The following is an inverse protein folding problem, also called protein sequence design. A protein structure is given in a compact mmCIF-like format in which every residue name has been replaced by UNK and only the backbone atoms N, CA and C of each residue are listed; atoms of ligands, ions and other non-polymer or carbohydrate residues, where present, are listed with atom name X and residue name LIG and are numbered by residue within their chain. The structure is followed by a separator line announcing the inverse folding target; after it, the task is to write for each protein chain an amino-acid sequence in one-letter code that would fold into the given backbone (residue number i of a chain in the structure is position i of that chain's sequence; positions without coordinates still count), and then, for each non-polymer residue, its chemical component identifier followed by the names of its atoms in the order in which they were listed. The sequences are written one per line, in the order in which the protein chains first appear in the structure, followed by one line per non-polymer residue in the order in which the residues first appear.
data_IF_538743715372
#
_entry.id   IF_538743715372
#
_cell.length_a   1.000
_cell.length_b   1.000
_cell.length_c   1.000
_cell.angle_alpha   90.00
_cell.angle_beta   90.00
_cell.angle_gamma   90.00
#
_symmetry.space_group_name_H-M   'P 1'
#
loop_
_entity.id
_entity.type
_entity.pdbx_description
1 polymer ?
#
# COMPACT_ATOMS: atom_id res chain seq x y z
N UNK A 1 0.46 -3.28 3.07
CA UNK A 1 -0.31 -2.76 4.67
C UNK A 1 -1.55 -2.28 4.55
N UNK A 2 -1.92 -2.44 5.44
CA UNK A 2 -3.59 -1.98 6.26
C UNK A 2 -3.61 -1.84 7.50
N UNK A 3 -3.76 -0.52 7.87
CA UNK A 3 -3.88 -0.35 9.61
C UNK A 3 -5.45 -0.22 10.10
N UNK A 4 -5.78 -0.77 10.84
CA UNK A 4 -6.77 -1.38 11.14
C UNK A 4 -7.46 0.01 12.30
N UNK A 5 -6.74 0.75 13.21
CA UNK A 5 -6.70 1.79 14.22
C UNK A 5 -7.83 0.91 15.06
N UNK A 6 -9.02 1.79 15.53
CA UNK A 6 -10.18 1.29 16.27
C UNK A 6 -10.59 -0.16 15.71
N UNK A 7 -11.35 -0.42 14.49
CA UNK A 7 -11.69 -1.58 14.30
C UNK A 7 -10.35 -3.03 14.66
N UNK A 8 -9.45 -3.11 14.62
CA UNK A 8 -8.54 -4.13 15.11
C UNK A 8 -8.83 -5.27 16.02
N UNK A 9 -9.81 -4.22 16.94
CA UNK A 9 -10.29 -5.45 18.13
C UNK A 9 -11.47 -6.14 17.47
N UNK A 10 -11.86 -6.32 16.57
CA UNK A 10 -13.25 -6.46 15.70
C UNK A 10 -12.91 -8.01 14.75
N UNK A 11 -12.49 -9.25 15.58
CA UNK A 11 -12.35 -10.17 14.66
C UNK A 11 -12.98 -10.57 13.38
N UNK A 12 -14.18 -10.15 13.41
CA UNK A 12 -15.08 -10.25 11.83
C UNK A 12 -14.61 -9.19 11.18
N UNK A 13 -13.92 -7.95 11.04
CA UNK A 13 -13.58 -6.72 10.89
C UNK A 13 -11.85 -7.18 10.55
N UNK A 14 -11.84 -7.99 11.14
CA UNK A 14 -9.79 -8.34 10.78
C UNK A 14 -9.86 -9.51 9.96
N UNK A 15 -10.63 -10.28 9.61
CA UNK A 15 -10.83 -11.43 8.85
C UNK A 15 -11.47 -11.38 7.66
N UNK A 16 -12.60 -9.77 7.51
CA UNK A 16 -12.81 -9.54 6.19
C UNK A 16 -11.29 -9.05 5.35
N UNK A 17 -10.83 -7.92 6.17
CA UNK A 17 -9.95 -7.08 5.94
C UNK A 17 -8.49 -8.21 5.33
N UNK A 18 -8.24 -9.22 5.73
CA UNK A 18 -7.68 -10.29 5.58
C UNK A 18 -7.69 -10.66 4.15
N UNK A 19 -9.11 -11.33 3.99
CA UNK A 19 -9.64 -11.71 3.48
C UNK A 19 -9.40 -10.67 1.45
N UNK A 20 -9.83 -9.41 1.58
CA UNK A 20 -9.49 -8.52 1.21
C UNK A 20 -8.21 -8.58 0.55
N UNK A 21 -7.35 -8.35 1.96
CA UNK A 21 -6.10 -8.15 0.59
C UNK A 21 -4.98 -9.46 0.06
N UNK A 22 -5.67 -10.27 0.82
CA UNK A 22 -5.20 -11.99 0.59
C UNK A 22 -5.82 -12.14 -1.33
N UNK A 23 -7.17 -11.36 -1.62
CA UNK A 23 -7.64 -11.73 -3.04
C UNK A 23 -6.70 -10.15 -3.70
N UNK A 24 -6.25 -8.94 -3.50
CA UNK A 24 -5.78 -8.01 -4.45
C UNK A 24 -4.35 -8.61 -4.20
N UNK A 25 -4.22 -9.31 -3.44
CA UNK A 25 -2.13 -9.68 -3.52
C UNK A 25 -2.08 -11.00 -4.18
N UNK A 26 -2.78 -12.11 -3.99
CA UNK A 26 -3.15 -13.34 -4.50
C UNK A 26 -1.94 -14.35 -3.67
N UNK A 27 -2.24 -14.01 -2.11
CA UNK A 27 -0.80 -14.02 -1.08
C UNK A 27 -1.72 -13.89 0.28
N UNK A 28 -2.00 -15.03 1.15
CA UNK A 28 -2.85 -15.13 2.38
C UNK A 28 -1.35 -13.66 3.09
N UNK A 29 -2.10 -12.96 3.60
CA UNK A 29 -1.80 -11.56 4.58
C UNK A 29 -1.87 -12.29 6.04
N UNK A 30 -0.74 -11.43 6.51
CA UNK A 30 0.02 -11.86 7.66
C UNK A 30 -0.79 -10.39 9.05
N UNK A 31 -1.22 -11.06 10.01
CA UNK A 31 -1.72 -9.78 11.03
C UNK A 31 -0.58 -9.57 11.60
N UNK A 32 -0.25 -8.33 11.76
CA UNK A 32 0.97 -7.31 12.80
C UNK A 32 0.51 -6.89 14.16
N UNK A 33 1.31 -6.69 14.97
CA UNK A 33 1.08 -6.62 16.48
C UNK A 33 1.83 -5.72 17.16
N UNK A 34 0.77 -5.34 17.95
CA UNK A 34 2.01 -3.89 18.57
C UNK A 34 2.91 -4.37 19.12
N UNK A 35 4.22 -3.61 19.20
CA UNK A 35 5.33 -4.55 19.98
C UNK A 35 5.52 -3.70 21.48
N UNK A 36 4.82 -2.46 21.90
CA UNK A 36 4.76 -1.79 23.09
C UNK A 36 3.15 -1.22 23.12
N UNK A 37 3.17 -0.79 24.32
CA UNK A 37 1.97 -0.95 25.14
C UNK A 37 1.85 0.60 25.14
N UNK A 38 1.14 1.57 24.67
CA UNK A 38 0.74 3.28 24.88
C UNK A 38 -0.23 3.70 25.14
N UNK A 39 -0.51 3.52 26.63
CA UNK A 39 -1.70 4.41 26.70
C UNK A 39 -2.73 5.55 25.83
N UNK A 40 -1.83 6.52 25.66
CA UNK A 40 -2.40 7.50 24.89
C UNK A 40 -3.16 7.08 23.93
N UNK A 41 -2.11 6.00 22.97
CA UNK A 41 -3.33 4.98 21.99
C UNK A 41 -4.00 4.47 22.19
N UNK A 42 -4.56 4.02 23.36
CA UNK A 42 -4.85 3.01 23.76
C UNK A 42 -4.68 0.94 23.34
N UNK A 43 -3.24 1.11 23.44
CA UNK A 43 -3.04 -0.01 22.37
C UNK A 43 -2.16 -0.68 23.47
N UNK A 44 -2.29 -2.16 23.15
CA UNK A 44 -1.56 -3.45 24.36
C UNK A 44 -0.55 -4.10 23.43
N UNK A 45 0.63 -4.53 24.02
CA UNK A 45 1.29 -5.40 23.19
C UNK A 45 0.85 -6.49 23.05
N UNK A 46 1.28 -6.92 22.16
CA UNK A 46 0.65 -8.13 21.26
C UNK A 46 -0.91 -7.97 20.64
N UNK A 47 -1.80 -7.34 20.63
CA UNK A 47 -3.24 -6.75 19.99
C UNK A 47 -2.16 -6.64 18.94
N UNK A 48 -3.87 -6.66 18.07
CA UNK A 48 -3.55 -6.51 16.57
C UNK A 48 -3.63 -5.04 16.14
N UNK A 49 -2.63 -4.94 15.33
CA UNK A 49 -2.12 -3.57 14.79
C UNK A 49 -2.75 -3.13 13.35
N UNK A 50 -2.46 -3.67 12.46
CA UNK A 50 -3.21 -4.03 11.22
C UNK A 50 -2.94 -5.05 10.62
N UNK A 51 -2.89 -5.05 9.02
CA UNK A 51 -2.65 -6.34 8.42
C UNK A 51 -1.07 -5.78 6.98
N UNK A 52 -0.46 -6.75 6.69
CA UNK A 52 0.37 -6.91 5.67
C UNK A 52 0.31 -8.26 5.01
N UNK A 53 0.99 -7.84 3.45
CA UNK A 53 1.65 -8.63 2.91
C UNK A 53 3.20 -8.18 1.75
N UNK A 54 3.68 -9.37 1.81
CA UNK A 54 5.03 -8.85 1.48
C UNK A 54 5.12 -9.23 0.13
N UNK A 55 4.73 -9.57 -1.29
CA UNK A 55 5.14 -9.65 -2.26
C UNK A 55 6.22 -9.61 -3.06
N UNK A 56 6.94 -10.86 -3.55
CA UNK A 56 8.31 -11.19 -4.37
C UNK A 56 8.34 -11.66 -5.49
N UNK A 57 9.35 -11.54 -6.32
CA UNK A 57 9.12 -11.94 -7.39
C UNK A 57 7.90 -12.32 -8.53
N UNK A 58 7.48 -13.21 -9.52
CA UNK A 58 6.52 -13.38 -10.28
C UNK A 58 4.78 -12.48 -9.56
N UNK A 59 4.91 -12.90 -8.41
CA UNK A 59 3.56 -11.92 -7.67
C UNK A 59 3.56 -10.42 -7.28
N UNK A 60 4.51 -9.91 -7.35
CA UNK A 60 5.24 -8.65 -7.31
C UNK A 60 5.23 -7.78 -8.70
N UNK A 61 5.82 -8.61 -9.58
CA UNK A 61 5.37 -7.98 -11.27
C UNK A 61 4.03 -8.19 -11.41
N UNK A 62 3.52 -8.86 -11.37
CA UNK A 62 1.93 -8.90 -11.70
C UNK A 62 0.95 -8.22 -10.61
N UNK A 63 1.41 -7.66 -9.77
CA UNK A 63 0.82 -6.72 -8.67
C UNK A 63 1.08 -5.63 -9.60
N UNK A 64 1.88 -4.74 -9.59
CA UNK A 64 3.02 -3.67 -10.06
C UNK A 64 2.21 -3.73 -11.70
N UNK A 65 1.94 -4.60 -11.97
CA UNK A 65 1.36 -4.44 -13.72
C UNK A 65 -0.13 -3.86 -13.32
N UNK A 66 -1.25 -5.21 -12.63
CA UNK A 66 -2.13 -4.52 -12.23
C UNK A 66 -2.44 -2.99 -11.24
N UNK A 67 -1.74 -2.83 -10.44
CA UNK A 67 -1.78 -1.51 -9.98
C UNK A 67 -1.59 -0.65 -10.63
N UNK A 68 -0.37 -0.59 -11.84
CA UNK A 68 -0.14 0.60 -12.85
C UNK A 68 -1.24 0.79 -13.85
N UNK A 69 -1.75 -0.42 -14.01
CA UNK A 69 -2.39 -0.26 -15.46
C UNK A 69 -4.55 -0.20 -15.00
N UNK A 70 -4.34 -0.89 -14.05
CA UNK A 70 -5.74 -1.07 -13.63
C UNK A 70 -6.05 0.00 -12.25
N UNK A 71 -5.83 -0.36 -11.44
CA UNK A 71 -5.79 0.29 -9.91
C UNK A 71 -5.85 1.96 -9.82
N UNK A 72 -4.71 2.00 -10.03
CA UNK A 72 -4.55 3.77 -10.44
C UNK A 72 -5.25 4.30 -11.20
N UNK A 73 -5.54 3.68 -11.98
CA UNK A 73 -6.12 4.72 -13.05
C UNK A 73 -7.68 4.65 -12.88
N UNK A 74 -8.27 4.01 -11.92
CA UNK A 74 -9.57 3.92 -10.90
C UNK A 74 -9.45 4.18 -10.31
N UNK A 75 -8.67 5.13 -9.73
CA UNK A 75 -9.04 6.69 -8.30
C UNK A 75 -9.71 7.73 -8.84
N UNK A 76 -10.29 8.29 -8.03
CA UNK A 76 -11.19 9.44 -8.01
C UNK A 76 -10.49 10.41 -8.28
N UNK A 77 -10.57 11.22 -9.08
CA UNK A 77 -9.37 12.55 -9.31
C UNK A 77 -7.90 12.25 -8.70
N UNK A 78 -7.70 11.51 -9.58
CA UNK A 78 -6.18 10.86 -9.03
C UNK A 78 -5.24 11.73 -10.74
N UNK A 79 -4.42 12.73 -9.75
CA UNK A 79 -3.48 13.69 -10.11
C UNK A 79 -1.95 13.16 -10.64
N UNK A 80 -1.53 11.85 -10.07
CA UNK A 80 -0.33 11.54 -10.25
C UNK A 80 -0.08 10.91 -8.53
N UNK A 81 1.11 9.98 -8.75
CA UNK A 81 1.79 10.12 -7.51
C UNK A 81 2.84 11.22 -7.47
N UNK A 82 3.07 11.53 -6.20
CA UNK A 82 3.86 12.26 -5.79
C UNK A 82 5.17 11.77 -5.50
N UNK A 83 6.70 12.85 -5.94
CA UNK A 83 7.99 12.10 -6.00
C UNK A 83 8.29 11.90 -4.33
N UNK A 84 7.84 12.74 -3.35
CA UNK A 84 7.68 13.05 -1.72
C UNK A 84 7.74 11.84 -1.18
N UNK A 85 7.32 10.82 -1.78
CA UNK A 85 7.62 9.01 -1.63
C UNK A 85 8.49 8.21 -1.49
N UNK A 86 10.06 8.75 -2.24
CA UNK A 86 10.85 8.35 -2.09
C UNK A 86 11.63 8.87 -0.22
N UNK A 87 12.33 7.62 0.31
CA UNK A 87 12.60 7.49 1.37
C UNK A 87 14.27 7.90 0.82
N UNK A 88 15.19 8.10 1.90
CA UNK A 88 16.85 8.10 1.64
C UNK A 88 17.26 7.07 1.27
N UNK A 89 16.66 5.41 1.16
CA UNK A 89 17.59 4.64 0.83
C UNK A 89 17.17 4.25 -0.81
N UNK A 90 16.22 4.73 -1.36
CA UNK A 90 15.51 4.53 -2.36
C UNK A 90 14.39 3.88 -2.75
N UNK A 91 13.56 3.76 -1.56
CA UNK A 91 12.52 3.28 -1.75
C UNK A 91 11.22 3.94 -1.64
N UNK A 92 10.44 3.58 -2.69
CA UNK A 92 9.00 4.36 -2.79
C UNK A 92 7.81 3.68 -1.80
N UNK A 93 6.88 5.00 -1.10
CA UNK A 93 5.98 4.78 -0.41
C UNK A 93 4.82 5.44 -0.61
N UNK A 94 3.48 5.26 -0.46
CA UNK A 94 2.57 6.00 -1.30
C UNK A 94 0.85 5.25 -0.60
N UNK A 95 -0.04 5.99 -0.32
CA UNK A 95 -1.46 5.97 0.15
C UNK A 95 -2.14 5.88 -1.06
N UNK A 96 -3.19 4.71 -0.61
CA UNK A 96 -4.17 4.35 -1.60
C UNK A 96 -6.11 4.87 -0.52
N UNK A 97 -6.71 5.74 -0.57
CA UNK A 97 -7.38 5.89 0.44
C UNK A 97 -8.49 4.78 0.15
N UNK A 98 -8.14 4.36 -1.33
CA UNK A 98 -10.05 3.42 -0.89
C UNK A 98 -9.72 2.16 -1.86
N UNK A 99 -9.37 0.51 -0.64
CA UNK A 99 -9.22 -0.18 -1.30
C UNK A 99 -9.97 -1.21 -2.24
N UNK A 100 -11.18 -0.27 -2.50
CA UNK A 100 -11.91 -0.67 -3.82
C UNK A 100 -11.52 -0.64 -5.37
N UNK A 101 -10.50 0.51 -5.90
CA UNK A 101 -10.04 0.45 -6.54
C UNK A 101 -9.50 -0.99 -7.02
N UNK A 102 -8.99 -1.78 -6.72
CA UNK A 102 -8.54 -3.43 -7.20
C UNK A 102 -10.15 -3.97 -7.77
N UNK A 103 -10.30 -4.60 -8.79
CA UNK A 103 -11.13 -5.11 -9.41
C UNK A 103 -11.41 -6.29 -8.86
N UNK A 104 -10.72 -6.93 -7.98
CA UNK A 104 -10.85 -8.11 -7.45
C UNK A 104 -11.45 -7.98 -6.43
N UNK A 105 -11.84 -6.66 -5.49
CA UNK A 105 -12.77 -6.36 -4.51
C UNK A 105 -14.15 -6.15 -5.31
N UNK A 106 -15.38 -6.72 -4.36
CA UNK A 106 -16.37 -6.98 -4.75
C UNK A 106 -17.24 -5.59 -3.90
N UNK A 107 -17.67 -4.47 -4.33
CA UNK A 107 -18.02 -2.89 -3.69
C UNK A 107 -19.32 -3.63 -2.66
N UNK A 108 -20.41 -4.60 -3.33
CA UNK A 108 -21.50 -4.86 -2.25
C UNK A 108 -21.19 -6.07 -1.03
N UNK A 109 -20.10 -6.42 -1.13
CA UNK A 109 -19.29 -7.35 -0.04
C UNK A 109 -18.26 -6.68 1.17
N UNK A 110 -18.12 -5.62 0.44
CA UNK A 110 -17.11 -4.63 1.50
C UNK A 110 -17.80 -3.95 2.36
N UNK A 111 -17.55 -4.35 4.13
CA UNK A 111 -18.10 -3.43 5.63
C UNK A 111 -17.75 -2.14 5.47
N UNK A 112 -16.66 -2.06 5.06
CA UNK A 112 -16.10 -0.34 4.61
C UNK A 112 -14.68 -0.13 4.28
N UNK A 113 -14.84 0.93 3.25
CA UNK A 113 -13.84 1.37 2.51
C UNK A 113 -12.45 1.63 3.60
N UNK A 114 -12.03 1.05 2.87
CA UNK A 114 -10.32 1.59 3.70
C UNK A 114 -9.23 1.79 2.57
N UNK A 115 -8.39 2.16 3.54
CA UNK A 115 -6.93 2.61 3.15
C UNK A 115 -6.09 1.79 3.19
N UNK A 116 -5.30 1.54 2.23
CA UNK A 116 -4.29 0.89 1.90
C UNK A 116 -2.45 1.83 1.33
N UNK A 117 -1.53 0.92 2.33
CA UNK A 117 0.05 2.01 2.35
C UNK A 117 1.12 0.93 0.85
N UNK A 118 1.16 0.92 0.23
CA UNK A 118 1.99 0.58 -0.62
C UNK A 118 3.48 0.71 -0.50
N UNK A 119 4.66 -0.13 -0.20
CA UNK A 119 5.75 0.42 -0.40
C UNK A 119 6.35 -0.59 -1.17
N UNK A 120 7.46 0.07 -1.85
CA UNK A 120 8.36 -0.30 -3.34
C UNK A 120 9.46 -0.10 -2.61
N UNK A 121 10.29 -1.61 -2.72
CA UNK A 121 11.49 -1.81 -1.83
C UNK A 121 12.55 -2.26 -3.05
N UNK A 122 13.58 -1.71 -2.94
CA UNK A 122 14.63 -2.02 -4.20
C UNK A 122 15.96 -1.83 -3.38
N UNK A 123 16.82 -2.59 -4.60
CA UNK A 123 18.08 -3.09 -4.18
C UNK A 123 18.79 -1.66 -3.83
N UNK A 124 18.60 -1.04 -5.01
CA UNK A 124 19.51 0.13 -5.16
C UNK A 124 19.41 1.29 -4.12
N UNK A 125 20.21 1.92 -3.76
CA UNK A 125 19.99 2.62 -2.22
C UNK A 125 20.44 4.19 -2.92
N UNK A 126 19.56 4.19 -4.26
CA UNK A 126 19.85 5.71 -4.97
C UNK A 126 18.27 6.38 -5.53
N UNK A 127 18.01 7.59 -4.85
CA UNK A 127 16.43 7.76 -5.09
C UNK A 127 16.27 7.76 -6.86
N UNK A 128 18.01 8.80 -7.12
CA UNK A 128 17.36 8.81 -8.90
C UNK A 128 17.17 7.57 -9.65
N UNK A 129 18.29 6.32 -9.24
CA UNK A 129 18.44 5.43 -10.03
C UNK A 129 16.82 4.35 -9.75
N UNK A 130 16.07 4.62 -8.60
CA UNK A 130 14.70 3.92 -8.34
C UNK A 130 13.45 4.49 -9.19
N UNK A 131 13.97 5.78 -9.38
CA UNK A 131 12.72 7.09 -9.88
C UNK A 131 12.60 6.85 -11.17
N UNK A 132 14.05 6.59 -11.89
CA UNK A 132 14.08 5.88 -13.84
C UNK A 132 13.34 4.60 -13.81
N UNK A 133 13.57 3.83 -12.87
CA UNK A 133 13.14 2.40 -12.40
C UNK A 133 11.68 2.37 -12.75
N UNK A 134 11.33 3.40 -11.77
CA UNK A 134 9.80 3.26 -11.47
C UNK A 134 8.56 3.74 -12.82
N UNK A 135 9.59 4.80 -13.43
CA UNK A 135 9.37 5.58 -14.37
C UNK A 135 9.38 4.54 -15.79
N UNK A 136 10.28 3.40 -16.05
CA UNK A 136 9.90 2.75 -16.95
C UNK A 136 9.56 1.40 -16.71
N UNK A 137 8.70 1.40 -15.70
CA UNK A 137 7.71 0.87 -15.42
C UNK A 137 6.32 1.72 -15.61
N UNK A 138 6.11 2.50 -15.97
CA UNK A 138 4.74 3.66 -16.49
C UNK A 138 4.54 4.01 -15.03
N UNK A 139 5.18 4.42 -14.04
CA UNK A 139 4.32 4.96 -12.58
C UNK A 139 3.61 6.63 -12.96
N UNK A 140 2.58 6.43 -13.23
CA UNK A 140 2.26 7.85 -12.87
C UNK A 140 2.93 9.09 -11.73
N UNK A 141 3.74 9.45 -12.14
CA UNK A 141 4.34 10.35 -11.31
C UNK A 141 3.67 11.99 -11.90
N UNK A 142 3.72 13.05 -10.84
CA UNK A 142 3.02 14.28 -10.91
C UNK A 142 4.29 14.93 -12.00
N UNK A 143 3.85 14.84 -12.99
CA UNK A 143 5.67 15.93 -13.96
C UNK A 143 6.15 17.63 -13.25
N UNK A 144 4.98 18.00 -12.25
CA UNK A 144 5.13 19.47 -12.15
C UNK A 144 6.38 19.23 -11.34
N UNK A 145 6.45 18.02 -10.17
CA UNK A 145 7.64 17.89 -9.30
C UNK A 145 8.81 17.74 -9.57
N UNK A 146 8.99 17.03 -10.74
CA UNK A 146 10.61 16.41 -11.42
C UNK A 146 11.45 17.34 -11.52
N UNK A 147 11.02 18.60 -11.77
CA UNK A 147 12.20 19.78 -12.10
C UNK A 147 12.85 20.42 -11.18
N UNK A 148 12.32 20.15 -9.43
CA UNK A 148 12.61 21.29 -8.71
C UNK A 148 13.22 19.96 -7.46
N UNK A 149 13.36 19.20 -7.23
CA UNK A 149 13.94 18.19 -6.05
C UNK A 149 15.10 16.92 -6.71
N UNK A 150 15.07 17.24 -8.05
CA UNK A 150 15.95 16.29 -8.30
C UNK A 150 17.46 17.09 -8.64
N UNK A 151 17.77 18.18 -8.11
CA UNK A 151 19.20 18.81 -8.31
C UNK A 151 20.00 18.63 -6.79
#
# INVERSE_FOLDING_TARGET
NMGLGPDSNDKKIVQNCIEDITLISGQKAVITKFKKSISNFKTRKGATAGIKVTLRNNKMYEFIDRLVNIALPRIKDFEGLSIKGFDNFGNYSFGIKEHIVFPEINFDKVDRIRGMDITLVTNNRNKKATFALLEALNFPFIKKDNKKEMN
#
